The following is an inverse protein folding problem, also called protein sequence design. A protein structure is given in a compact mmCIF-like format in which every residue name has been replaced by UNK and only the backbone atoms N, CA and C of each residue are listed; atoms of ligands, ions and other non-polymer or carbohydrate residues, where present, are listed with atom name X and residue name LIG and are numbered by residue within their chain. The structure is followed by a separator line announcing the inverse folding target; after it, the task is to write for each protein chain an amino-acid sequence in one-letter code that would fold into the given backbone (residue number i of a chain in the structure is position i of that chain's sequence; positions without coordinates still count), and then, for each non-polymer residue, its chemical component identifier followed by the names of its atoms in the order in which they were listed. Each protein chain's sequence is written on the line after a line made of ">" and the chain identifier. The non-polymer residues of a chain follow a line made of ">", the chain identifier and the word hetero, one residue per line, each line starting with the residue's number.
data_IF_567494555589
#
_entry.id   IF_567494555589
#
_cell.length_a   1.000
_cell.length_b   1.000
_cell.length_c   1.000
_cell.angle_alpha   90.00
_cell.angle_beta   90.00
_cell.angle_gamma   90.00
#
_symmetry.space_group_name_H-M   'P 1'
#
loop_
_entity.id
_entity.type
_entity.pdbx_description
1 polymer ?
#
# COMPACT_ATOMS: atom_id res chain seq x y z
N UNK A 1 -13.44 18.30 8.99
CA UNK A 1 -14.61 17.84 8.72
C UNK A 1 -14.27 16.22 8.70
N UNK A 2 -15.22 15.39 9.40
CA UNK A 2 -15.12 13.88 9.35
C UNK A 2 -15.95 13.53 8.34
N UNK A 3 -15.24 12.70 7.74
CA UNK A 3 -16.32 11.71 6.78
C UNK A 3 -17.19 10.93 7.35
N UNK A 4 -18.74 11.42 6.85
CA UNK A 4 -19.43 10.63 7.08
C UNK A 4 -20.53 9.91 5.95
N UNK A 5 -20.18 8.22 5.97
CA UNK A 5 -20.99 7.61 5.28
C UNK A 5 -22.19 7.43 5.19
N UNK A 6 -22.93 8.53 3.84
CA UNK A 6 -24.00 8.11 3.32
C UNK A 6 -24.27 6.87 2.02
N UNK A 7 -25.17 5.95 2.69
CA UNK A 7 -25.67 5.06 1.22
C UNK A 7 -26.35 5.22 0.33
N UNK A 8 -26.33 4.64 -0.22
CA UNK A 8 -27.00 5.50 -2.19
C UNK A 8 -28.18 5.46 -2.08
N UNK A 9 -28.62 4.48 -1.61
CA UNK A 9 -30.22 4.39 -1.15
C UNK A 9 -30.87 6.19 -0.54
N UNK A 10 -29.66 6.00 0.39
CA UNK A 10 -30.40 7.78 1.47
C UNK A 10 -30.22 8.72 0.88
N UNK A 11 -29.36 8.60 -0.26
CA UNK A 11 -28.88 9.93 -1.37
C UNK A 11 -30.04 10.62 -2.29
N UNK A 12 -30.00 9.24 -2.79
CA UNK A 12 -31.36 9.26 -4.04
C UNK A 12 -32.86 9.40 -3.12
N UNK A 13 -33.04 8.61 -2.27
CA UNK A 13 -34.38 9.41 -1.16
C UNK A 13 -34.30 10.67 -1.20
N UNK A 14 -33.19 11.45 -0.54
CA UNK A 14 -33.05 12.79 -0.19
C UNK A 14 -33.54 13.42 -1.41
N UNK A 15 -32.44 13.71 -3.03
CA UNK A 15 -33.31 14.10 -3.61
C UNK A 15 -34.38 14.05 -4.29
N UNK A 16 -34.76 12.59 -4.48
CA UNK A 16 -36.37 12.42 -5.05
C UNK A 16 -37.35 13.01 -4.06
N UNK A 17 -37.33 13.24 -2.88
CA UNK A 17 -37.90 13.99 -1.82
C UNK A 17 -38.02 15.52 -2.31
N UNK A 18 -36.85 16.44 -2.33
CA UNK A 18 -36.94 17.43 -2.78
C UNK A 18 -37.55 17.75 -3.95
N UNK A 19 -37.28 16.70 -5.13
CA UNK A 19 -38.05 17.11 -6.05
C UNK A 19 -39.63 16.73 -6.37
N UNK A 20 -39.86 16.62 -5.14
CA UNK A 20 -41.18 16.30 -4.49
C UNK A 20 -41.59 17.23 -3.73
N UNK A 21 -40.98 18.06 -3.47
CA UNK A 21 -41.07 19.82 -2.79
C UNK A 21 -41.08 20.11 -1.62
N UNK A 22 -40.55 18.95 -0.93
CA UNK A 22 -40.19 18.78 0.65
C UNK A 22 -38.90 19.82 1.17
N UNK A 23 -38.86 20.43 1.85
CA UNK A 23 -37.82 21.07 2.48
C UNK A 23 -36.83 20.39 3.15
N UNK A 24 -35.91 20.81 3.60
CA UNK A 24 -34.39 20.07 3.80
C UNK A 24 -34.77 19.25 5.23
N UNK A 25 -35.56 20.15 6.05
CA UNK A 25 -35.91 19.40 7.29
C UNK A 25 -37.15 18.10 7.71
N UNK A 26 -37.83 18.39 6.76
CA UNK A 26 -38.92 17.13 6.51
C UNK A 26 -37.99 15.96 5.84
N UNK A 27 -37.36 16.54 4.98
CA UNK A 27 -36.60 15.13 4.56
C UNK A 27 -35.42 14.07 5.60
N UNK A 28 -35.00 15.24 6.04
CA UNK A 28 -34.32 14.67 7.30
C UNK A 28 -35.10 14.21 8.49
N UNK A 29 -36.56 14.39 8.84
CA UNK A 29 -37.26 14.05 9.67
C UNK A 29 -38.00 12.73 8.89
N UNK A 30 -38.06 12.78 7.67
CA UNK A 30 -38.66 11.17 6.67
C UNK A 30 -37.89 10.25 7.07
N UNK A 31 -36.47 10.83 6.19
CA UNK A 31 -35.47 9.67 6.11
C UNK A 31 -34.75 9.23 7.85
N UNK A 32 -35.27 10.10 8.67
CA UNK A 32 -34.75 10.00 10.32
C UNK A 32 -33.32 9.44 10.17
N UNK A 33 -32.45 10.31 9.56
CA UNK A 33 -30.90 10.83 9.33
C UNK A 33 -30.35 11.94 9.05
N UNK A 34 -29.45 12.26 9.84
CA UNK A 34 -28.81 13.66 10.25
C UNK A 34 -28.07 13.91 9.03
N UNK A 35 -28.23 14.20 8.00
CA UNK A 35 -27.56 14.66 6.51
C UNK A 35 -27.43 16.12 6.86
N UNK A 36 -25.88 15.97 6.44
CA UNK A 36 -25.02 17.32 6.83
C UNK A 36 -25.85 18.69 5.49
N UNK A 37 -25.99 19.73 5.51
CA UNK A 37 -26.80 20.67 4.71
C UNK A 37 -25.35 20.68 3.64
N UNK A 38 -23.90 20.72 3.86
CA UNK A 38 -23.08 20.66 3.00
C UNK A 38 -22.92 19.19 1.78
N UNK A 39 -23.48 18.48 2.05
CA UNK A 39 -23.29 16.93 1.37
C UNK A 39 -24.94 17.09 0.91
N UNK A 40 -25.78 17.02 1.43
CA UNK A 40 -27.08 17.48 0.69
C UNK A 40 -26.67 18.19 -0.78
N UNK A 41 -26.31 19.56 -0.59
CA UNK A 41 -26.34 20.64 -1.11
C UNK A 41 -25.85 19.65 -2.65
N UNK A 42 -24.42 19.38 -2.21
CA UNK A 42 -23.20 18.78 -3.41
C UNK A 42 -24.11 17.40 -3.92
N UNK A 43 -25.04 17.10 -3.20
CA UNK A 43 -26.13 16.18 -3.86
C UNK A 43 -27.15 16.51 -4.81
N UNK A 44 -27.62 17.77 -4.71
CA UNK A 44 -28.50 18.38 -5.63
C UNK A 44 -27.33 19.17 -6.79
N UNK A 45 -26.67 19.74 -6.62
CA UNK A 45 -25.53 20.34 -7.30
C UNK A 45 -25.53 19.04 -8.72
N UNK A 46 -24.30 17.93 -8.05
CA UNK A 46 -24.82 16.75 -8.66
C UNK A 46 -25.61 16.15 -9.65
N UNK A 47 -26.83 16.09 -8.96
CA UNK A 47 -28.02 16.05 -10.02
C UNK A 47 -28.44 16.95 -11.11
N UNK A 48 -28.36 18.06 -10.72
CA UNK A 48 -28.93 19.25 -11.71
C UNK A 48 -27.66 19.13 -12.74
N UNK A 49 -26.86 18.67 -12.26
CA UNK A 49 -25.41 18.75 -13.37
C UNK A 49 -25.33 17.39 -14.39
N UNK A 50 -25.81 16.70 -13.66
CA UNK A 50 -25.48 15.15 -14.40
C UNK A 50 -27.06 13.83 -14.61
N UNK A 51 -27.92 14.68 -13.71
CA UNK A 51 -29.17 13.86 -13.42
C UNK A 51 -28.51 12.59 -12.57
N UNK A 52 -27.33 12.59 -12.03
CA UNK A 52 -26.96 11.31 -11.32
C UNK A 52 -26.98 11.89 -9.79
N UNK A 53 -27.13 11.01 -8.95
CA UNK A 53 -26.43 11.18 -7.29
C UNK A 53 -25.57 10.99 -6.31
N UNK A 54 -24.69 10.20 -7.59
CA UNK A 54 -23.18 9.83 -7.41
C UNK A 54 -22.91 10.29 -8.83
N UNK A 55 -21.35 10.45 -8.33
CA UNK A 55 -19.99 10.42 -9.43
C UNK A 55 -20.09 9.53 -10.16
N UNK A 56 -19.88 9.74 -11.58
CA UNK A 56 -19.64 8.19 -12.19
C UNK A 56 -17.69 7.63 -11.55
N UNK A 57 -17.67 6.72 -11.26
CA UNK A 57 -16.32 5.83 -10.64
C UNK A 57 -15.29 6.32 -11.66
N UNK A 58 -15.47 6.27 -13.24
CA UNK A 58 -14.21 6.48 -14.21
C UNK A 58 -13.45 7.65 -13.74
N UNK A 59 -14.25 8.70 -13.03
CA UNK A 59 -14.15 10.40 -13.26
C UNK A 59 -12.97 10.23 -11.64
N UNK A 60 -13.13 9.58 -10.68
CA UNK A 60 -12.85 9.46 -9.15
C UNK A 60 -11.48 8.56 -9.03
N UNK A 61 -11.54 7.00 -9.79
CA UNK A 61 -10.99 5.95 -9.38
C UNK A 61 -9.79 6.40 -9.96
N UNK A 62 -9.59 7.31 -10.98
CA UNK A 62 -8.22 7.74 -11.19
C UNK A 62 -7.58 8.65 -10.91
N UNK A 63 -8.27 9.15 -9.59
CA UNK A 63 -7.33 10.46 -8.61
C UNK A 63 -7.07 9.89 -7.48
N UNK A 64 -5.53 8.63 -7.87
CA UNK A 64 -4.87 8.57 -7.07
C UNK A 64 -3.53 9.97 -7.12
N UNK A 65 -2.65 9.77 -5.52
CA UNK A 65 -1.59 11.28 -6.19
C UNK A 65 -1.26 10.84 -7.48
N UNK A 66 -0.26 11.99 -8.43
CA UNK A 66 -0.13 11.96 -9.08
C UNK A 66 1.20 11.10 -8.99
N UNK A 67 1.81 10.45 -10.37
CA UNK A 67 2.82 9.85 -9.93
C UNK A 67 4.17 10.39 -10.02
N UNK A 68 5.06 10.50 -9.54
CA UNK A 68 6.47 11.70 -10.22
C UNK A 68 6.95 10.69 -10.65
N UNK A 69 7.30 9.72 -11.53
CA UNK A 69 7.76 9.41 -12.66
C UNK A 69 6.91 8.61 -13.56
N UNK A 70 7.35 9.39 -14.87
CA UNK A 70 6.46 9.44 -16.22
C UNK A 70 6.97 7.51 -16.89
N UNK A 71 6.87 7.55 -18.42
CA UNK A 71 7.13 6.16 -18.74
C UNK A 71 8.63 6.42 -18.85
N UNK A 72 9.40 7.32 -19.27
CA UNK A 72 10.75 7.44 -19.89
C UNK A 72 11.51 6.94 -18.28
N UNK A 73 11.57 7.35 -17.24
CA UNK A 73 12.07 7.39 -16.29
C UNK A 73 12.12 6.04 -15.81
N UNK A 74 10.83 5.37 -16.01
CA UNK A 74 10.98 3.99 -15.40
C UNK A 74 11.68 2.71 -16.92
N UNK A 75 11.72 3.27 -17.92
CA UNK A 75 12.63 2.74 -18.98
C UNK A 75 14.17 3.04 -18.62
N UNK A 76 14.67 4.15 -18.02
CA UNK A 76 15.94 4.41 -17.40
C UNK A 76 16.13 3.41 -16.49
N UNK A 77 15.14 3.68 -15.57
CA UNK A 77 15.43 2.53 -14.24
C UNK A 77 15.56 1.05 -14.47
N UNK A 78 14.81 0.57 -15.68
CA UNK A 78 14.90 -0.69 -16.11
C UNK A 78 16.30 -0.92 -16.77
N UNK A 79 16.79 -0.18 -17.37
CA UNK A 79 18.22 0.08 -18.30
C UNK A 79 19.07 -0.03 -17.06
N UNK A 80 19.07 0.78 -15.99
CA UNK A 80 20.42 0.77 -14.94
C UNK A 80 20.34 -0.09 -14.22
N UNK A 81 18.78 -0.62 -13.59
CA UNK A 81 19.15 -2.23 -12.81
C UNK A 81 19.50 -3.69 -13.73
N UNK A 82 19.24 -3.40 -15.21
CA UNK A 82 20.00 -4.68 -16.21
C UNK A 82 21.04 -4.50 -16.97
N UNK A 83 21.80 -3.70 -16.90
CA UNK A 83 23.14 -2.80 -16.41
C UNK A 83 24.07 -3.20 -15.39
N UNK A 84 23.53 -3.04 -14.48
CA UNK A 84 24.39 -2.71 -13.21
C UNK A 84 23.04 -3.26 -11.85
N UNK A 85 23.23 -4.90 -11.68
CA UNK A 85 21.56 -5.17 -11.23
C UNK A 85 22.25 -4.75 -9.36
N UNK A 86 23.22 -4.19 -9.20
CA UNK A 86 23.97 -4.10 -7.76
C UNK A 86 23.44 -3.21 -7.58
N UNK A 87 23.17 -2.21 -7.92
CA UNK A 87 23.11 -0.19 -7.86
C UNK A 87 21.88 -0.76 -6.66
N UNK A 88 22.21 0.18 -6.06
CA UNK A 88 21.32 0.41 -4.29
C UNK A 88 19.96 1.47 -5.20
N UNK A 89 18.85 1.99 -4.20
CA UNK A 89 18.19 2.58 -4.61
C UNK A 89 18.08 4.14 -4.34
N UNK A 90 19.53 4.47 -3.90
CA UNK A 90 19.67 5.80 -3.82
C UNK A 90 20.39 6.10 -4.88
N UNK A 91 21.32 5.23 -5.46
CA UNK A 91 22.32 5.26 -6.72
C UNK A 91 21.36 5.07 -7.59
N UNK A 92 20.33 4.22 -8.19
CA UNK A 92 19.34 4.58 -8.91
C UNK A 92 18.59 5.55 -9.12
N UNK A 93 18.34 6.23 -7.97
CA UNK A 93 17.61 7.89 -8.00
C UNK A 93 18.55 8.85 -8.51
N UNK A 94 20.05 8.74 -7.90
CA UNK A 94 20.97 9.85 -8.20
C UNK A 94 21.18 9.64 -9.82
N UNK A 95 21.05 8.14 -10.80
CA UNK A 95 21.18 8.31 -12.06
C UNK A 95 19.91 8.87 -12.76
N UNK A 96 18.93 8.62 -12.39
CA UNK A 96 17.79 9.19 -12.87
C UNK A 96 17.36 10.29 -12.63
N UNK A 97 17.80 11.18 -11.45
CA UNK A 97 17.98 12.26 -11.51
C UNK A 97 18.84 12.79 -12.94
N UNK A 98 20.24 12.52 -12.58
CA UNK A 98 21.32 13.22 -13.07
C UNK A 98 20.84 13.23 -15.30
N UNK A 99 19.84 12.17 -15.49
CA UNK A 99 19.11 12.18 -16.76
C UNK A 99 18.20 12.95 -16.62
N UNK A 100 16.72 12.79 -15.90
CA UNK A 100 15.80 13.94 -16.42
C UNK A 100 15.31 14.59 -15.41
N UNK A 101 16.00 15.41 -14.45
CA UNK A 101 15.87 16.46 -13.47
C UNK A 101 14.41 15.76 -12.30
N UNK A 102 14.46 14.49 -12.58
CA UNK A 102 13.01 14.42 -11.78
C UNK A 102 13.69 13.64 -10.59
N UNK A 103 13.63 14.22 -9.15
CA UNK A 103 14.21 13.94 -7.98
C UNK A 103 12.54 13.27 -7.26
N UNK A 104 12.56 11.49 -7.06
CA UNK A 104 11.82 11.25 -5.79
C UNK A 104 12.66 10.41 -4.71
N UNK A 105 11.54 9.82 -3.95
CA UNK A 105 12.00 9.68 -2.99
C UNK A 105 12.74 8.22 -3.03
N UNK A 106 13.47 7.30 -2.20
CA UNK A 106 13.72 5.81 -2.29
C UNK A 106 13.23 5.05 -2.52
N UNK A 107 12.07 5.76 -1.05
CA UNK A 107 10.50 4.61 -1.29
C UNK A 107 9.84 4.48 -2.60
N UNK A 108 9.65 5.45 -3.37
CA UNK A 108 8.83 5.97 -4.75
C UNK A 108 9.84 4.92 -5.68
N UNK A 109 11.26 4.71 -5.75
CA UNK A 109 11.99 4.36 -6.42
C UNK A 109 11.59 2.36 -6.06
N UNK A 110 11.96 2.52 -4.79
CA UNK A 110 11.33 0.79 -4.42
C UNK A 110 9.86 0.33 -4.93
N UNK A 111 8.80 1.52 -4.70
CA UNK A 111 7.39 1.09 -5.21
C UNK A 111 7.53 1.16 -7.06
N UNK A 112 7.86 2.13 -7.67
CA UNK A 112 8.23 1.79 -9.51
C UNK A 112 8.61 0.44 -9.26
N UNK A 113 9.95 0.07 -9.05
CA UNK A 113 10.32 -1.12 -9.07
C UNK A 113 9.90 -2.20 -8.85
N UNK A 114 8.98 -2.52 -7.55
CA UNK A 114 7.98 -3.59 -7.28
C UNK A 114 6.96 -3.84 -7.98
N UNK A 115 5.55 -2.76 -7.65
CA UNK A 115 4.36 -2.76 -8.12
C UNK A 115 4.60 -2.31 -9.70
N UNK A 116 5.14 -1.62 -10.76
CA UNK A 116 5.22 -1.04 -11.60
C UNK A 116 6.15 -2.09 -12.61
N UNK A 117 7.40 -1.83 -12.55
CA UNK A 117 8.29 -3.03 -13.24
C UNK A 117 7.91 -4.19 -12.93
N UNK A 118 7.35 -4.53 -11.74
CA UNK A 118 7.15 -6.02 -11.45
C UNK A 118 8.99 -6.77 -11.26
N UNK A 119 9.61 -6.06 -11.18
CA UNK A 119 11.43 -6.61 -10.92
C UNK A 119 11.02 -6.81 -9.52
N UNK A 120 11.00 -7.90 -8.98
CA UNK A 120 11.34 -8.96 -7.71
C UNK A 120 12.72 -9.18 -7.17
N UNK A 121 13.10 -7.89 -5.89
CA UNK A 121 14.27 -8.24 -5.46
C UNK A 121 14.42 -9.53 -4.78
N UNK A 122 15.01 -10.56 -5.21
CA UNK A 122 14.96 -11.36 -4.57
C UNK A 122 16.45 -11.41 -3.44
N UNK A 123 15.51 -11.08 -2.75
CA UNK A 123 16.58 -10.85 -1.41
C UNK A 123 17.30 -12.14 -1.17
N UNK A 124 18.72 -12.05 -1.28
CA UNK A 124 19.67 -12.78 -1.12
C UNK A 124 19.49 -13.20 0.59
N UNK A 125 19.38 -14.59 0.67
CA UNK A 125 19.56 -14.51 1.81
C UNK A 125 20.96 -14.78 2.13
N UNK A 126 21.49 -14.11 4.10
CA UNK A 126 22.48 -14.09 3.51
C UNK A 126 22.95 -15.69 4.57
N UNK A 127 23.17 -16.95 3.84
CA UNK A 127 23.42 -17.93 4.51
C UNK A 127 24.55 -17.70 4.93
N UNK A 128 24.89 -18.19 5.58
CA UNK A 128 26.16 -18.56 6.49
C UNK A 128 26.80 -19.71 5.53
N UNK A 129 28.25 -19.66 4.33
CA UNK A 129 28.76 -20.63 4.11
C UNK A 129 29.29 -21.74 4.69
N UNK A 130 29.63 -21.25 5.81
CA UNK A 130 30.05 -22.68 6.83
C UNK A 130 28.87 -23.28 7.83
N UNK A 131 27.73 -23.13 7.04
CA UNK A 131 26.27 -23.55 7.89
C UNK A 131 26.06 -25.14 7.64
N UNK A 132 26.55 -25.74 8.55
CA UNK A 132 26.39 -27.52 8.42
C UNK A 132 25.34 -28.38 9.01
N UNK A 133 24.39 -28.23 8.31
CA UNK A 133 22.97 -29.01 9.05
C UNK A 133 23.22 -30.53 9.52
N UNK A 134 24.16 -31.02 9.41
CA UNK A 134 24.44 -32.35 9.68
C UNK A 134 25.43 -32.38 10.86
N UNK A 135 25.90 -31.24 11.48
CA UNK A 135 26.61 -31.04 12.50
C UNK A 135 26.28 -30.26 13.52
N UNK A 136 24.60 -29.77 12.83
CA UNK A 136 23.82 -29.24 14.01
C UNK A 136 22.77 -30.57 14.08
N UNK A 137 22.48 -31.09 13.37
CA UNK A 137 21.51 -32.58 13.73
C UNK A 137 22.40 -33.44 15.06
N UNK A 138 23.91 -33.70 14.63
CA UNK A 138 24.49 -34.45 15.91
C UNK A 138 24.39 -33.47 17.16
N UNK A 139 24.79 -32.00 16.91
CA UNK A 139 24.99 -31.58 17.97
C UNK A 139 23.70 -31.72 18.81
N UNK A 140 22.34 -31.34 18.39
CA UNK A 140 21.09 -31.11 18.91
C UNK A 140 20.59 -32.65 19.69
N UNK A 141 21.13 -33.85 18.47
CA UNK A 141 21.60 -35.25 19.16
C UNK A 141 21.49 -35.27 20.66
N UNK A 142 23.00 -35.07 20.96
CA UNK A 142 23.91 -34.86 21.77
C UNK A 142 23.76 -34.22 23.06
N UNK A 143 23.15 -33.12 23.05
CA UNK A 143 22.50 -31.68 23.55
C UNK A 143 20.81 -32.35 23.89
N UNK A 144 19.95 -33.32 23.16
CA UNK A 144 18.70 -33.67 23.85
C UNK A 144 18.29 -34.16 24.92
N UNK A 145 19.58 -34.35 25.99
CA UNK A 145 19.23 -35.44 26.69
C UNK A 145 19.74 -34.43 28.17
N UNK A 146 20.46 -33.04 27.44
CA UNK A 146 20.40 -31.78 28.95
C UNK A 146 19.44 -31.26 28.94
N UNK A 147 19.33 -30.93 30.55
CA UNK A 147 18.03 -29.78 30.73
C UNK A 147 18.63 -28.58 30.67
N UNK A 148 17.81 -27.91 29.82
CA UNK A 148 17.71 -26.43 29.92
C UNK A 148 18.19 -25.60 30.58
N UNK A 149 18.46 -26.08 32.29
CA UNK A 149 18.64 -25.57 33.00
C UNK A 149 20.50 -25.41 33.58
N UNK A 150 20.80 -26.14 32.35
CA UNK A 150 22.34 -26.29 32.84
C UNK A 150 23.11 -25.52 31.41
N UNK A 151 22.28 -24.72 30.78
CA UNK A 151 22.80 -23.92 29.30
C UNK A 151 22.58 -22.59 30.36
N UNK A 152 23.85 -22.10 30.95
CA UNK A 152 23.18 -20.67 31.91
C UNK A 152 24.04 -19.50 31.12
N UNK A 153 24.68 -19.99 30.12
CA UNK A 153 25.25 -19.13 28.29
C UNK A 153 25.04 -19.12 27.47
N UNK A 154 23.47 -19.56 27.31
CA UNK A 154 22.42 -19.44 25.78
C UNK A 154 22.07 -18.07 26.08
N UNK A 155 22.49 -17.01 25.35
CA UNK A 155 21.89 -15.78 24.81
C UNK A 155 21.25 -15.90 24.04
N UNK A 156 20.48 -14.97 23.16
CA UNK A 156 19.61 -14.96 22.12
C UNK A 156 20.38 -15.25 20.76
N UNK A 157 22.12 -15.14 21.03
CA UNK A 157 22.90 -16.07 19.76
C UNK A 157 22.68 -17.11 19.78
N UNK A 158 22.24 -18.28 20.68
CA UNK A 158 21.89 -19.32 20.46
C UNK A 158 20.94 -20.14 19.78
N UNK A 159 19.49 -19.01 19.23
CA UNK A 159 18.14 -19.45 18.96
C UNK A 159 18.43 -18.81 17.30
N UNK A 160 19.03 -20.49 16.71
CA UNK A 160 18.98 -19.78 15.51
C UNK A 160 17.36 -20.64 15.16
N UNK A 161 16.25 -19.40 15.24
CA UNK A 161 14.63 -19.98 14.62
C UNK A 161 14.38 -19.89 12.75
N UNK A 162 15.64 -19.60 12.39
CA UNK A 162 15.50 -19.75 10.47
C UNK A 162 15.31 -21.08 9.61
N UNK A 163 15.62 -22.04 10.90
CA UNK A 163 15.51 -23.52 9.96
C UNK A 163 14.78 -24.39 10.47
N UNK A 164 13.38 -24.20 11.60
CA UNK A 164 11.73 -24.22 11.75
C UNK A 164 11.03 -23.98 10.88
N UNK A 165 10.70 -23.03 9.37
CA UNK A 165 10.01 -23.35 9.01
C UNK A 165 10.00 -24.14 7.60
N UNK A 166 9.44 -24.80 7.25
CA UNK A 166 9.26 -25.52 5.99
C UNK A 166 8.93 -24.59 5.19
#
# INVERSE_FOLDING_TARGET
>A
MVYVFYPVAIKVLAVKYVLEGLSYDEVRTRLRRSISKDSFERWMVLYHHTMAVIRDPTTYQTTGRSRVYECHECELMVTFVTQEPALFLDEIREKVYDETGVLASPTVIDRELQERLQLTLKKAGVSNVLKNLHAKAIFMHQMAEILSEFFVFTDESAICDRDLLR
#
